data_IF_247904419590
#
_entry.id   IF_247904419590
#
_cell.length_a   1.000
_cell.length_b   1.000
_cell.length_c   1.000
_cell.angle_alpha   90.00
_cell.angle_beta   90.00
_cell.angle_gamma   90.00
#
_symmetry.space_group_name_H-M   'P 1'
#
loop_
_entity.id
_entity.type
_entity.pdbx_description
1 polymer ?
#
# COMPACT_ATOMS: atom_id res chain seq x y z
N UNK A 1 -21.34 -21.72 -2.11
CA UNK A 1 -20.87 -20.35 -1.90
C UNK A 1 -19.50 -19.91 -2.15
N UNK A 2 -18.31 -21.02 -1.87
CA UNK A 2 -17.19 -20.01 -2.63
C UNK A 2 -17.01 -19.98 -4.12
N UNK A 3 -17.46 -20.39 -5.09
CA UNK A 3 -17.14 -20.75 -6.24
C UNK A 3 -17.74 -19.59 -6.40
N UNK A 4 -19.17 -19.15 -5.90
CA UNK A 4 -19.70 -17.77 -6.53
C UNK A 4 -19.37 -16.73 -5.66
N UNK A 5 -18.61 -16.77 -4.38
CA UNK A 5 -17.51 -15.61 -4.11
C UNK A 5 -16.75 -15.08 -5.12
N UNK A 6 -15.80 -16.49 -5.63
CA UNK A 6 -14.30 -16.44 -6.41
C UNK A 6 -15.25 -15.88 -7.99
N UNK A 7 -15.96 -16.01 -8.39
CA UNK A 7 -16.73 -15.41 -9.79
C UNK A 7 -17.40 -13.94 -9.30
N UNK A 8 -17.22 -13.20 -8.69
CA UNK A 8 -17.84 -11.88 -8.61
C UNK A 8 -16.78 -11.12 -8.76
N UNK A 9 -17.40 -10.24 -9.81
CA UNK A 9 -16.49 -9.16 -10.45
C UNK A 9 -16.32 -9.55 -12.06
N UNK A 10 -17.14 -11.21 -12.23
CA UNK A 10 -16.58 -11.57 -13.93
C UNK A 10 -18.20 -11.06 -14.45
N UNK A 11 -17.74 -10.81 -15.91
CA UNK A 11 -19.34 -10.82 -16.63
C UNK A 11 -19.56 -12.47 -16.75
N UNK A 12 -20.69 -11.98 -17.32
CA UNK A 12 -21.08 -13.55 -17.77
C UNK A 12 -20.73 -14.41 -18.31
N UNK A 13 -20.51 -13.92 -19.87
CA UNK A 13 -19.31 -14.50 -20.65
C UNK A 13 -18.05 -15.67 -19.89
N UNK A 14 -17.40 -14.43 -18.94
CA UNK A 14 -16.23 -15.20 -18.19
C UNK A 14 -16.27 -16.08 -16.97
N UNK A 15 -17.58 -16.16 -16.25
CA UNK A 15 -18.35 -17.03 -15.36
C UNK A 15 -18.43 -18.05 -16.22
N UNK A 16 -19.57 -18.25 -17.36
CA UNK A 16 -19.40 -19.42 -18.52
C UNK A 16 -18.06 -19.83 -18.26
N UNK A 17 -17.08 -18.92 -19.14
CA UNK A 17 -15.97 -19.73 -19.72
C UNK A 17 -15.26 -20.73 -18.53
N UNK A 18 -15.08 -20.11 -17.40
CA UNK A 18 -14.19 -20.70 -16.43
C UNK A 18 -14.97 -21.62 -15.35
N UNK A 19 -16.63 -21.55 -15.70
CA UNK A 19 -17.42 -23.12 -15.03
C UNK A 19 -16.69 -23.98 -16.07
N UNK A 20 -16.89 -23.62 -17.65
CA UNK A 20 -17.23 -24.80 -18.82
C UNK A 20 -16.01 -25.46 -18.67
N UNK A 21 -14.14 -24.66 -17.99
CA UNK A 21 -13.21 -25.14 -17.92
C UNK A 21 -12.85 -25.89 -16.59
N UNK A 22 -13.46 -25.33 -15.60
CA UNK A 22 -13.45 -26.20 -14.12
C UNK A 22 -14.17 -27.17 -14.26
N UNK A 23 -15.46 -27.53 -14.99
CA UNK A 23 -15.80 -28.69 -14.91
C UNK A 23 -15.77 -29.67 -16.02
N UNK A 24 -14.30 -28.75 -17.47
CA UNK A 24 -13.68 -30.16 -18.28
C UNK A 24 -12.94 -31.13 -17.91
N UNK A 25 -12.25 -30.75 -16.42
CA UNK A 25 -11.30 -32.01 -15.64
C UNK A 25 -11.85 -33.14 -15.53
N UNK A 26 -13.03 -32.98 -14.84
CA UNK A 26 -13.82 -34.05 -13.99
C UNK A 26 -15.20 -34.52 -13.72
N UNK A 27 -16.05 -33.04 -14.80
CA UNK A 27 -17.35 -33.01 -14.61
C UNK A 27 -17.94 -32.52 -13.27
N UNK A 28 -17.42 -32.16 -12.29
CA UNK A 28 -18.01 -31.89 -11.40
C UNK A 28 -17.00 -30.12 -10.92
N UNK A 29 -17.89 -29.97 -10.01
CA UNK A 29 -17.48 -28.31 -9.45
C UNK A 29 -17.07 -28.41 -7.81
N UNK A 30 -15.95 -28.24 -7.49
CA UNK A 30 -15.08 -28.90 -6.63
C UNK A 30 -13.86 -27.59 -6.05
N UNK A 31 -13.73 -27.97 -4.62
CA UNK A 31 -13.42 -26.94 -4.01
C UNK A 31 -11.82 -26.09 -4.64
N UNK A 32 -11.01 -26.93 -5.43
CA UNK A 32 -10.01 -27.06 -6.18
C UNK A 32 -10.43 -25.97 -7.27
N UNK A 33 -11.40 -26.00 -7.67
CA UNK A 33 -11.64 -25.38 -8.84
C UNK A 33 -11.57 -23.73 -8.95
N UNK A 34 -12.49 -23.00 -7.16
CA UNK A 34 -11.96 -21.87 -6.82
C UNK A 34 -10.41 -21.77 -6.86
N UNK A 35 -9.48 -22.51 -6.80
CA UNK A 35 -8.31 -21.92 -7.04
C UNK A 35 -7.89 -21.38 -8.50
N UNK A 36 -8.27 -22.50 -9.29
CA UNK A 36 -8.13 -22.23 -10.81
C UNK A 36 -8.86 -20.72 -11.81
N UNK A 37 -10.09 -20.84 -10.84
CA UNK A 37 -10.83 -19.40 -11.64
C UNK A 37 -9.89 -18.27 -11.08
N UNK A 38 -8.95 -18.37 -9.57
CA UNK A 38 -8.40 -16.72 -9.05
C UNK A 38 -6.74 -17.15 -9.80
N UNK A 39 -6.21 -18.24 -9.86
CA UNK A 39 -4.91 -18.12 -10.40
C UNK A 39 -5.47 -17.53 -12.39
N UNK A 40 -6.44 -18.09 -12.81
CA UNK A 40 -6.89 -16.85 -14.36
C UNK A 40 -7.00 -15.93 -14.03
N UNK A 41 -7.43 -15.32 -13.03
CA UNK A 41 -7.96 -13.79 -12.92
C UNK A 41 -6.74 -13.09 -12.88
N UNK A 42 -5.58 -14.14 -11.96
CA UNK A 42 -4.28 -13.25 -11.81
C UNK A 42 -3.35 -13.80 -12.90
N UNK A 43 -3.70 -14.74 -13.99
CA UNK A 43 -3.09 -14.35 -15.39
C UNK A 43 -3.08 -13.29 -16.10
N UNK A 44 -4.66 -13.08 -16.38
CA UNK A 44 -5.34 -11.98 -16.72
C UNK A 44 -4.62 -10.53 -16.51
N UNK A 45 -4.81 -10.18 -15.02
CA UNK A 45 -3.96 -9.11 -14.68
C UNK A 45 -2.62 -8.88 -14.90
N UNK A 46 -1.78 -10.58 -14.55
CA UNK A 46 -0.67 -10.27 -15.17
C UNK A 46 0.23 -9.97 -16.79
N UNK A 47 -0.70 -10.59 -17.19
CA UNK A 47 -0.54 -10.34 -19.21
C UNK A 47 -1.54 -9.02 -19.43
N UNK A 48 -1.83 -8.34 -18.77
CA UNK A 48 -2.78 -6.73 -18.87
C UNK A 48 -1.41 -5.91 -18.64
N UNK A 49 -0.25 -6.13 -17.84
CA UNK A 49 0.92 -5.47 -17.09
C UNK A 49 0.39 -4.18 -16.83
N UNK A 50 -0.59 -3.86 -16.19
CA UNK A 50 -1.01 -2.81 -15.67
C UNK A 50 -0.76 -2.75 -13.91
N UNK A 51 -1.50 -4.13 -13.54
CA UNK A 51 -1.07 -3.98 -11.96
C UNK A 51 -0.16 -5.04 -11.49
N UNK A 52 0.24 -5.07 -10.50
CA UNK A 52 0.80 -6.19 -9.83
C UNK A 52 -0.45 -6.66 -9.09
N UNK A 53 0.01 -8.25 -9.04
CA UNK A 53 -0.79 -9.19 -8.07
C UNK A 53 0.26 -9.75 -7.01
N UNK A 54 -0.41 -9.74 -6.14
CA UNK A 54 -0.23 -10.58 -4.20
C UNK A 54 -1.37 -11.20 -4.08
N UNK A 55 -0.98 -12.68 -4.00
CA UNK A 55 -1.93 -13.53 -3.11
C UNK A 55 -1.81 -13.41 -1.77
N UNK A 56 -2.95 -13.89 -0.99
CA UNK A 56 -2.59 -13.46 0.57
C UNK A 56 -2.19 -14.53 1.57
N UNK A 57 -1.99 -15.45 0.42
CA UNK A 57 -0.61 -16.55 1.11
C UNK A 57 0.88 -16.28 1.26
N UNK A 58 0.89 -15.55 0.13
CA UNK A 58 2.62 -15.06 0.52
C UNK A 58 2.68 -13.75 0.90
N UNK A 59 1.53 -13.18 0.82
CA UNK A 59 1.86 -11.69 2.34
C UNK A 59 2.29 -12.23 3.57
N UNK A 60 3.95 -11.64 3.91
CA UNK A 60 4.48 -11.56 5.10
C UNK A 60 4.96 -10.78 5.63
N UNK A 61 4.05 -9.61 5.13
CA UNK A 61 3.73 -8.40 5.78
C UNK A 61 4.26 -8.20 7.01
N UNK A 62 4.54 -7.44 8.19
CA UNK A 62 4.37 -7.10 9.38
C UNK A 62 4.75 -5.53 9.77
N UNK A 63 4.06 -5.31 10.58
CA UNK A 63 4.29 -3.37 10.69
C UNK A 63 4.28 -3.52 12.30
N UNK A 64 4.97 -2.44 12.49
CA UNK A 64 5.20 -2.33 13.86
C UNK A 64 4.69 -0.85 14.16
N UNK A 65 4.33 -0.61 15.25
CA UNK A 65 3.52 0.45 15.51
C UNK A 65 1.73 0.57 14.63
N UNK A 66 1.32 1.71 14.35
CA UNK A 66 -0.07 2.02 13.52
C UNK A 66 -0.98 1.65 14.00
N UNK A 67 -1.54 1.89 15.21
CA UNK A 67 -2.56 1.32 16.40
C UNK A 67 -3.76 2.29 15.81
N UNK A 68 -3.75 3.32 15.52
CA UNK A 68 -4.64 4.14 15.15
C UNK A 68 -5.07 3.89 14.19
N UNK A 69 -4.60 3.25 12.96
CA UNK A 69 -5.29 2.33 11.60
C UNK A 69 -5.29 1.32 11.74
N UNK A 70 -4.57 0.45 12.53
CA UNK A 70 -5.55 -1.01 13.19
C UNK A 70 -6.36 -0.99 13.49
N UNK A 71 -7.26 0.26 14.86
CA UNK A 71 -8.18 0.30 14.93
C UNK A 71 -9.07 0.62 14.36
N UNK A 72 -8.89 1.79 13.68
CA UNK A 72 -10.09 2.29 12.48
C UNK A 72 -10.17 1.08 11.60
N UNK A 73 -8.88 0.06 11.24
CA UNK A 73 -9.52 -0.53 10.49
C UNK A 73 -10.19 -1.83 10.98
N UNK A 74 -10.04 -2.29 11.73
CA UNK A 74 -11.20 -2.93 13.01
C UNK A 74 -12.68 -2.60 12.91
N UNK A 75 -12.61 -0.99 13.27
CA UNK A 75 -14.35 -0.69 13.03
C UNK A 75 -14.52 -0.62 11.53
N UNK A 76 -13.93 -0.33 10.48
CA UNK A 76 -14.16 -0.18 8.74
C UNK A 76 -14.44 -1.44 8.66
N UNK A 77 -14.17 -2.89 8.86
CA UNK A 77 -14.39 -4.10 8.78
C UNK A 77 -15.78 -4.03 9.19
N UNK A 78 -16.41 -3.56 10.03
CA UNK A 78 -17.64 -3.95 10.62
C UNK A 78 -18.77 -3.24 8.92
N UNK A 79 -18.00 -2.39 8.55
CA UNK A 79 -18.89 -1.89 7.38
C UNK A 79 -19.10 -2.87 6.52
N UNK A 80 -18.49 -4.01 6.33
CA UNK A 80 -18.63 -5.24 5.66
C UNK A 80 -19.80 -6.22 6.12
N UNK A 81 -20.22 -6.37 6.99
CA UNK A 81 -20.80 -7.43 7.46
C UNK A 81 -22.36 -7.16 7.07
N UNK A 82 -23.01 -7.83 7.14
CA UNK A 82 -24.10 -8.62 6.83
C UNK A 82 -25.29 -7.28 7.59
N UNK A 83 -25.29 -7.18 8.93
CA UNK A 83 -25.59 -5.90 9.63
C UNK A 83 -25.27 -4.82 9.36
N UNK A 84 -24.40 -4.22 9.18
CA UNK A 84 -24.46 -2.84 8.71
C UNK A 84 -25.02 -2.92 7.28
N UNK A 85 -25.25 -3.44 6.53
CA UNK A 85 -26.08 -3.63 5.21
C UNK A 85 -27.39 -3.59 5.81
N UNK A 86 -27.99 -4.19 7.17
CA UNK A 86 -29.65 -4.14 7.59
C UNK A 86 -29.96 -2.10 7.94
N UNK A 87 -28.64 -1.84 8.13
CA UNK A 87 -28.79 -0.23 8.21
C UNK A 87 -28.82 0.18 7.26
N UNK A 88 -28.39 -0.11 5.58
CA UNK A 88 -28.13 0.63 4.59
C UNK A 88 -26.96 1.57 4.70
N UNK A 89 -25.74 1.23 5.53
CA UNK A 89 -24.67 1.55 5.40
C UNK A 89 -23.85 1.13 3.98
N UNK A 90 -23.31 2.14 3.46
CA UNK A 90 -22.21 2.21 2.97
C UNK A 90 -20.85 0.75 3.01
N UNK A 91 -20.60 0.54 2.28
CA UNK A 91 -19.67 -0.55 2.60
C UNK A 91 -17.86 0.29 2.63
N UNK A 92 -16.94 0.52 3.20
CA UNK A 92 -15.79 1.72 2.96
C UNK A 92 -15.11 1.38 1.90
N UNK A 93 -14.78 2.32 1.40
CA UNK A 93 -14.23 2.43 0.02
C UNK A 93 -12.82 2.41 0.14
N UNK A 94 -11.92 3.21 0.76
CA UNK A 94 -10.89 3.24 0.59
C UNK A 94 -10.65 4.52 1.91
N UNK A 95 -8.52 4.11 1.89
CA UNK A 95 -8.18 5.27 2.74
C UNK A 95 -7.20 5.73 2.01
N UNK A 96 -6.57 7.29 2.25
CA UNK A 96 -5.57 7.48 1.94
C UNK A 96 -4.30 8.05 2.78
N UNK A 97 -3.12 7.33 2.76
CA UNK A 97 -1.77 7.46 3.47
C UNK A 97 -1.05 8.19 2.72
N UNK A 98 -1.14 9.42 3.21
CA UNK A 98 0.09 10.36 3.47
C UNK A 98 0.95 10.36 4.10
N UNK A 99 2.50 10.67 4.05
CA UNK A 99 3.58 10.69 4.93
C UNK A 99 4.80 11.01 4.48
N UNK A 100 5.84 10.86 5.37
CA UNK A 100 7.47 10.72 5.30
C UNK A 100 7.79 9.35 4.62
N UNK A 101 8.31 9.90 3.18
CA UNK A 101 9.16 8.65 2.68
C UNK A 101 9.56 7.78 3.42
N UNK A 102 9.85 6.76 3.33
CA UNK A 102 10.57 5.47 4.22
C UNK A 102 9.60 5.02 5.37
N UNK A 103 8.88 5.52 5.62
CA UNK A 103 8.24 5.58 7.14
C UNK A 103 6.99 4.35 6.84
N UNK A 104 6.82 3.54 5.88
CA UNK A 104 6.08 2.14 5.96
C UNK A 104 4.73 2.21 5.29
N UNK A 105 4.60 3.43 4.47
CA UNK A 105 2.63 3.86 3.70
C UNK A 105 2.78 2.62 2.67
N UNK A 106 4.24 2.08 2.11
CA UNK A 106 3.80 0.39 1.05
C UNK A 106 3.97 -0.25 2.10
N UNK A 107 4.11 -0.62 2.93
CA UNK A 107 4.32 -1.76 4.07
C UNK A 107 2.88 -1.79 4.79
N UNK A 108 2.31 -0.44 5.07
CA UNK A 108 0.74 -0.23 5.59
C UNK A 108 -0.32 -0.96 4.85
N UNK A 109 -0.39 -0.54 3.76
CA UNK A 109 -0.91 -1.30 2.43
C UNK A 109 -0.62 -2.86 2.28
N UNK A 110 0.30 -3.52 2.33
CA UNK A 110 0.54 -4.74 2.14
C UNK A 110 -0.13 -5.67 3.74
N UNK A 111 -0.37 -4.57 4.54
CA UNK A 111 -0.71 -5.46 6.24
C UNK A 111 -1.90 -5.38 6.57
N UNK A 112 -2.71 -4.20 5.41
CA UNK A 112 -3.93 -4.13 5.52
C UNK A 112 -4.68 -5.33 4.85
N UNK A 113 -3.92 -6.05 3.91
CA UNK A 113 -4.73 -7.11 2.63
C UNK A 113 -3.99 -8.15 3.27
N UNK A 114 -3.05 -8.25 4.37
CA UNK A 114 -2.54 -9.63 4.96
C UNK A 114 -3.92 -9.69 6.39
N UNK A 115 -4.30 -8.49 7.16
CA UNK A 115 -5.29 -8.68 8.07
C UNK A 115 -6.66 -8.80 7.79
N UNK A 116 -7.14 -8.37 6.34
CA UNK A 116 -8.66 -8.85 5.80
C UNK A 116 -9.01 -10.18 4.91
N UNK A 117 -6.89 -10.58 4.70
CA UNK A 117 -7.22 -11.86 4.17
C UNK A 117 -7.48 -11.84 2.81
N UNK A 118 -7.36 -10.42 2.27
CA UNK A 118 -7.78 -10.35 0.89
C UNK A 118 -6.75 -10.10 -0.20
N UNK A 119 -6.86 -10.39 -1.46
CA UNK A 119 -5.64 -10.67 -2.52
C UNK A 119 -5.12 -8.88 -2.50
N UNK A 120 -4.05 -8.82 -3.17
CA UNK A 120 -3.89 -7.35 -3.15
C UNK A 120 -3.84 -7.49 -4.78
N UNK A 121 -3.79 -6.21 -4.96
CA UNK A 121 -3.46 -4.97 -6.55
C UNK A 121 -2.69 -3.53 -6.28
N UNK A 122 -1.68 -4.18 -6.91
CA UNK A 122 -0.82 -2.74 -6.77
C UNK A 122 -0.68 -1.75 -8.37
N UNK A 123 -1.24 -0.82 -8.00
CA UNK A 123 -1.00 0.28 -9.18
C UNK A 123 -0.17 0.86 -8.62
N UNK A 124 1.11 1.15 -9.31
CA UNK A 124 1.94 2.02 -9.50
C UNK A 124 1.32 3.54 -10.39
N UNK A 125 1.07 4.65 -10.37
CA UNK A 125 0.93 5.44 -10.62
C UNK A 125 1.78 6.14 -11.62
N UNK A 126 3.39 5.98 -11.60
CA UNK A 126 4.27 6.13 -12.29
C UNK A 126 4.08 5.91 -13.71
N UNK A 127 3.99 3.97 -13.41
CA UNK A 127 3.81 3.39 -14.70
C UNK A 127 2.80 3.71 -15.77
N UNK A 128 1.84 4.46 -15.12
CA UNK A 128 0.53 5.11 -16.00
C UNK A 128 0.71 5.95 -17.16
N UNK A 129 1.95 6.71 -16.80
CA UNK A 129 2.29 8.01 -17.52
C UNK A 129 3.58 7.73 -18.03
N UNK A 130 4.86 7.01 -17.74
CA UNK A 130 5.55 6.57 -18.96
C UNK A 130 5.81 6.00 -19.97
N UNK A 131 4.47 4.89 -20.22
CA UNK A 131 4.77 4.12 -21.53
C UNK A 131 4.03 4.74 -22.45
N UNK A 132 3.20 5.62 -22.48
CA UNK A 132 2.66 5.99 -23.53
C UNK A 132 1.48 7.80 -23.54
N UNK A 133 2.22 8.90 -23.74
CA UNK A 133 1.82 9.90 -23.74
C UNK A 133 0.36 9.73 -24.81
N UNK A 134 -0.64 9.72 -23.72
CA UNK A 134 -2.16 9.71 -24.69
C UNK A 134 -2.84 8.80 -24.70
N UNK A 135 -2.40 7.44 -23.44
CA UNK A 135 -3.33 6.18 -23.01
C UNK A 135 -3.58 6.18 -21.80
N UNK A 136 -2.83 7.01 -20.80
CA UNK A 136 -3.13 6.85 -19.25
C UNK A 136 -4.40 7.23 -18.48
N UNK A 137 -4.78 7.38 -19.64
CA UNK A 137 -6.40 7.53 -18.89
C UNK A 137 -7.04 6.06 -19.63
N UNK A 138 -7.18 5.53 -20.48
CA UNK A 138 -7.19 4.30 -20.71
C UNK A 138 -6.83 3.33 -19.85
N UNK A 139 -6.14 2.94 -20.03
CA UNK A 139 -4.77 2.33 -18.93
C UNK A 139 -5.12 2.54 -17.63
N UNK A 140 -5.81 3.63 -16.99
CA UNK A 140 -5.88 3.81 -15.29
C UNK A 140 -7.86 2.64 -15.52
N UNK A 141 -8.49 3.20 -16.93
CA UNK A 141 -9.86 2.65 -16.72
C UNK A 141 -9.76 1.25 -16.97
N UNK A 142 -8.72 0.75 -17.76
CA UNK A 142 -8.52 -0.62 -17.98
C UNK A 142 -8.22 -1.47 -16.54
N UNK A 143 -6.73 -0.92 -15.50
CA UNK A 143 -6.44 -1.32 -14.54
C UNK A 143 -7.58 -1.32 -13.68
N UNK A 144 -8.63 -0.38 -12.96
CA UNK A 144 -9.98 -0.39 -12.73
C UNK A 144 -11.03 -1.08 -12.89
N UNK A 145 -11.46 -1.70 -14.22
CA UNK A 145 -11.47 -2.38 -14.76
C UNK A 145 -11.09 -4.06 -14.02
N UNK A 146 -9.76 -3.96 -13.91
CA UNK A 146 -9.41 -5.37 -13.98
C UNK A 146 -9.35 -5.45 -12.21
N UNK A 147 -9.22 -4.88 -11.81
CA UNK A 147 -9.38 -4.89 -9.88
C UNK A 147 -10.98 -4.89 -9.72
N UNK A 148 -12.02 -4.65 -10.41
CA UNK A 148 -13.69 -5.08 -10.33
C UNK A 148 -13.65 -6.65 -10.74
N UNK A 149 -12.50 -7.19 -11.51
CA UNK A 149 -12.77 -8.39 -12.38
C UNK A 149 -12.22 -9.59 -10.90
N UNK A 150 -11.04 -9.03 -10.23
CA UNK A 150 -10.59 -9.87 -8.78
C UNK A 150 -11.46 -9.62 -7.75
N UNK A 151 -12.10 -8.76 -7.25
CA UNK A 151 -13.55 -8.56 -6.52
C UNK A 151 -13.85 -9.66 -5.54
N UNK A 152 -13.55 -9.66 -4.58
CA UNK A 152 -13.16 -8.86 -3.21
C UNK A 152 -11.75 -8.83 -3.25
N UNK A 153 -11.09 -7.44 -3.36
CA UNK A 153 -9.65 -7.24 -3.14
C UNK A 153 -9.13 -5.74 -2.69
N UNK A 154 -8.28 -6.03 -1.96
CA UNK A 154 -7.42 -4.43 -1.75
C UNK A 154 -6.84 -3.92 -3.25
N UNK A 155 -7.11 -2.46 -3.62
CA UNK A 155 -6.52 -1.83 -4.74
C UNK A 155 -5.04 -0.74 -4.00
N UNK A 156 -4.09 -0.70 -3.95
CA UNK A 156 -3.17 -0.08 -3.97
C UNK A 156 -2.62 0.81 -4.67
N UNK A 157 -3.31 1.95 -4.61
CA UNK A 157 -2.16 3.03 -5.65
C UNK A 157 -1.33 3.65 -5.03
N UNK A 158 -0.22 3.56 -5.23
CA UNK A 158 1.13 3.78 -5.10
C UNK A 158 1.81 5.26 -5.53
N UNK A 159 1.97 5.94 -4.79
CA UNK A 159 2.39 7.34 -4.94
C UNK A 159 1.55 8.11 -5.71
N UNK A 160 0.22 8.38 -5.38
CA UNK A 160 -0.77 8.83 -6.49
C UNK A 160 -0.57 10.12 -6.85
N UNK A 161 0.41 11.21 -6.15
CA UNK A 161 1.18 12.13 -6.30
C UNK A 161 1.80 12.13 -7.45
N UNK A 162 2.60 11.26 -8.23
CA UNK A 162 3.31 10.73 -9.28
C UNK A 162 2.33 11.00 -10.35
N UNK A 163 0.99 11.09 -10.55
CA UNK A 163 0.37 11.10 -11.92
C UNK A 163 0.12 12.37 -11.77
N UNK A 164 0.43 13.21 -10.90
CA UNK A 164 -0.24 15.25 -10.97
C UNK A 164 0.97 15.55 -11.55
N UNK A 165 2.30 15.20 -11.24
CA UNK A 165 4.24 16.13 -10.95
C UNK A 165 4.33 16.13 -12.20
N UNK A 166 4.17 15.45 -12.91
CA UNK A 166 5.15 15.64 -14.91
C UNK A 166 4.47 16.06 -15.54
N UNK A 167 3.03 17.20 -15.50
CA UNK A 167 2.46 18.20 -16.11
C UNK A 167 3.13 19.67 -16.09
N UNK A 168 3.95 19.73 -16.14
CA UNK A 168 4.76 21.31 -16.26
C UNK A 168 4.40 22.03 -16.79
N UNK A 169 3.17 22.05 -17.94
CA UNK A 169 2.76 22.40 -19.09
C UNK A 169 1.56 22.72 -19.15
N UNK A 170 1.08 23.96 -19.57
CA UNK A 170 -1.19 23.97 -19.73
C UNK A 170 -1.62 23.05 -20.72
N UNK A 171 -1.22 22.09 -21.60
CA UNK A 171 -1.96 21.15 -22.26
C UNK A 171 -1.96 19.54 -21.31
N UNK A 172 -0.59 19.16 -20.81
CA UNK A 172 -1.62 18.02 -20.02
C UNK A 172 -1.76 18.20 -18.40
N UNK A 173 -1.62 19.38 -17.83
CA UNK A 173 -2.61 19.53 -16.47
C UNK A 173 -3.98 18.79 -16.04
N UNK A 174 -4.69 19.45 -17.70
CA UNK A 174 -5.98 19.10 -17.98
C UNK A 174 -6.28 17.34 -18.35
N UNK A 175 -5.28 16.26 -18.37
CA UNK A 175 -5.22 15.02 -18.83
C UNK A 175 -5.75 14.06 -17.20
N UNK A 176 -4.52 15.32 -15.94
CA UNK A 176 -4.28 14.03 -14.86
C UNK A 176 -5.47 14.75 -14.12
N UNK A 177 -5.91 15.97 -14.45
CA UNK A 177 -7.34 16.62 -13.90
C UNK A 177 -8.28 15.64 -13.94
N UNK A 178 -8.79 15.60 -15.09
CA UNK A 178 -10.09 14.18 -15.58
C UNK A 178 -9.91 13.12 -15.17
N UNK A 179 -8.62 12.76 -15.71
CA UNK A 179 -8.32 11.29 -14.77
C UNK A 179 -8.47 11.06 -13.16
N UNK A 180 -8.11 11.78 -12.14
CA UNK A 180 -8.76 11.66 -10.93
C UNK A 180 -10.22 12.61 -10.87
N UNK A 181 -10.74 13.27 -11.52
CA UNK A 181 -12.08 13.31 -11.26
C UNK A 181 -13.22 12.07 -11.66
N UNK A 182 -12.37 11.28 -12.95
CA UNK A 182 -12.91 10.01 -13.01
C UNK A 182 -12.67 8.88 -11.79
N UNK A 183 -11.37 8.80 -11.29
CA UNK A 183 -10.89 7.85 -10.25
C UNK A 183 -12.12 8.18 -9.09
N UNK A 184 -12.17 9.58 -8.44
CA UNK A 184 -12.98 10.39 -7.10
C UNK A 184 -14.54 9.21 -7.35
N UNK A 185 -15.15 9.77 -8.71
CA UNK A 185 -16.09 9.50 -8.59
C UNK A 185 -16.82 8.04 -8.65
N UNK A 186 -15.40 7.37 -9.25
CA UNK A 186 -15.31 5.74 -9.66
C UNK A 186 -15.46 5.67 -8.05
N UNK A 187 -14.02 5.94 -7.17
CA UNK A 187 -14.28 5.64 -5.97
C UNK A 187 -15.65 5.63 -4.65
N UNK A 188 -16.27 6.84 -5.38
CA UNK A 188 -17.81 6.99 -4.66
C UNK A 188 -18.86 5.85 -5.32
N UNK A 189 -18.72 5.79 -6.44
CA UNK A 189 -20.10 4.79 -6.90
C UNK A 189 -19.64 3.27 -7.48
N UNK A 190 -18.68 3.07 -7.09
CA UNK A 190 -18.45 1.56 -7.12
C UNK A 190 -19.43 1.03 -6.20
N UNK A 191 -19.84 -0.19 -6.73
CA UNK A 191 -20.74 -1.35 -6.17
C UNK A 191 -19.53 -2.38 -5.96
N UNK A 192 -18.74 -2.72 -6.19
CA UNK A 192 -17.59 -3.63 -6.00
C UNK A 192 -16.70 -3.54 -4.91
N UNK A 193 -16.74 -4.92 -4.31
CA UNK A 193 -16.47 -5.37 -3.30
C UNK A 193 -14.89 -4.88 -3.03
N UNK A 194 -14.03 -3.53 -3.28
CA UNK A 194 -12.58 -3.39 -3.52
C UNK A 194 -12.25 -2.66 -2.06
N UNK A 195 -11.24 -2.52 -1.86
CA UNK A 195 -11.11 -1.19 -0.87
C UNK A 195 -9.75 -0.97 -1.06
N UNK A 196 -9.84 0.68 -1.46
CA UNK A 196 -8.75 1.20 -2.13
C UNK A 196 -7.63 1.82 -1.29
N UNK A 197 -6.26 1.77 -1.16
CA UNK A 197 -5.61 1.98 -0.62
C UNK A 197 -4.93 2.82 -1.09
N UNK A 198 -4.81 4.41 -1.09
CA UNK A 198 -3.40 5.29 -1.61
C UNK A 198 -2.32 5.75 -0.86
N UNK A 199 -1.50 5.48 -1.98
CA UNK A 199 -0.06 6.78 -1.06
C UNK A 199 0.40 7.81 -1.49
N UNK A 200 0.91 8.64 -0.62
CA UNK A 200 1.43 10.21 -0.88
C UNK A 200 2.29 10.17 -0.06
N UNK A 201 3.39 10.85 -0.83
CA UNK A 201 4.59 11.49 -0.14
C UNK A 201 4.24 12.89 -0.16
N UNK A 202 4.18 13.78 -1.04
CA UNK A 202 3.31 14.91 -1.74
C UNK A 202 1.97 15.50 -1.71
N UNK A 203 1.96 16.42 -1.36
CA UNK A 203 0.82 16.91 -0.74
C UNK A 203 0.24 18.39 -1.22
N UNK A 204 1.71 18.85 -1.89
CA UNK A 204 1.29 20.32 -2.86
C UNK A 204 0.95 19.98 -4.19
N UNK A 205 1.43 18.77 -4.50
CA UNK A 205 0.69 19.02 -6.09
C UNK A 205 -0.53 17.68 -6.08
N UNK A 206 -0.72 17.44 -4.52
CA UNK A 206 -2.46 16.49 -4.72
C UNK A 206 -3.54 17.82 -5.07
N UNK A 207 -4.90 17.49 -5.63
CA UNK A 207 -6.12 18.01 -5.94
C UNK A 207 -6.39 18.34 -4.43
N UNK A 208 -6.99 19.50 -4.26
CA UNK A 208 -7.62 20.10 -2.66
C UNK A 208 -8.83 18.78 -2.48
N UNK A 209 -9.56 18.79 -3.93
CA UNK A 209 -10.95 17.53 -3.76
C UNK A 209 -10.46 16.19 -3.28
N UNK A 210 -9.07 15.55 -3.19
CA UNK A 210 -8.42 14.00 -2.93
C UNK A 210 -8.74 14.37 -1.43
N UNK A 211 -8.31 15.82 -0.94
CA UNK A 211 -8.24 15.63 0.90
C UNK A 211 -9.16 15.92 1.42
N UNK A 212 -10.45 16.00 0.72
CA UNK A 212 -11.99 16.37 1.17
C UNK A 212 -12.72 15.40 2.02
N UNK A 213 -12.73 15.29 3.44
CA UNK A 213 -13.05 14.12 4.45
C UNK A 213 -14.76 14.19 3.50
N UNK A 214 -14.34 12.61 3.35
CA UNK A 214 -15.76 11.98 2.67
C UNK A 214 -15.75 11.57 1.28
N UNK A 215 -14.38 11.47 0.34
CA UNK A 215 -13.76 11.09 -0.43
C UNK A 215 -13.44 9.98 -0.58
N UNK A 216 -12.32 9.95 0.77
CA UNK A 216 -11.44 8.77 1.26
C UNK A 216 -12.46 8.52 2.52
N UNK A 217 -12.47 7.50 2.97
CA UNK A 217 -13.40 7.29 4.50
C UNK A 217 -12.50 8.04 5.52
N UNK A 218 -11.35 7.78 5.23
CA UNK A 218 -9.80 8.05 5.97
C UNK A 218 -8.79 9.17 5.70
N UNK A 219 -7.91 10.06 5.74
CA UNK A 219 -6.61 10.35 5.59
C UNK A 219 -6.26 10.05 6.78
N UNK A 220 -5.26 9.24 6.17
CA UNK A 220 -4.16 9.04 7.73
C UNK A 220 -2.34 9.83 7.44
N UNK A 221 -2.17 9.95 8.38
CA UNK A 221 -0.86 10.67 8.15
C UNK A 221 0.65 9.86 9.08
N UNK A 222 1.06 9.77 8.54
CA UNK A 222 2.59 8.99 8.55
C UNK A 222 4.12 9.69 8.82
N UNK A 223 4.08 9.90 9.97
CA UNK A 223 4.67 10.31 10.70
C UNK A 223 6.51 9.52 10.46
N UNK A 224 7.72 10.34 10.90
CA UNK A 224 9.15 9.75 11.46
C UNK A 224 8.49 8.75 12.51
N UNK A 225 9.04 7.83 12.64
CA UNK A 225 8.99 6.70 14.10
C UNK A 225 9.46 7.32 15.05
N UNK A 226 8.37 7.23 16.33
CA UNK A 226 8.81 7.53 17.53
C UNK A 226 10.08 6.39 18.12
N UNK A 227 10.30 6.65 19.34
CA UNK A 227 11.48 5.91 19.80
C UNK A 227 11.16 4.06 19.89
N UNK A 228 9.48 3.92 20.62
CA UNK A 228 9.48 2.61 20.66
C UNK A 228 9.07 2.02 19.21
N UNK A 229 8.66 2.42 18.27
CA UNK A 229 8.32 2.03 16.36
C UNK A 229 10.06 2.03 16.11
N UNK A 230 10.62 2.76 16.21
CA UNK A 230 12.36 2.60 16.16
C UNK A 230 12.65 1.55 16.36
N UNK A 231 12.38 0.61 18.05
CA UNK A 231 13.04 -0.34 18.30
C UNK A 231 12.56 -1.33 17.98
N UNK A 232 10.76 -1.53 17.67
CA UNK A 232 10.55 -2.61 16.92
C UNK A 232 11.03 -2.41 15.32
N UNK A 233 11.35 -1.43 14.65
CA UNK A 233 11.46 -1.46 13.40
C UNK A 233 12.99 -2.18 13.19
N UNK A 234 14.01 -1.52 14.31
CA UNK A 234 15.42 -2.29 14.79
C UNK A 234 15.31 -3.94 14.78
N UNK A 235 14.42 -4.28 15.63
CA UNK A 235 13.87 -5.66 15.78
C UNK A 235 14.11 -6.65 14.68
N UNK A 236 12.76 -5.86 13.66
CA UNK A 236 12.61 -6.39 12.48
C UNK A 236 13.25 -6.56 11.48
N UNK A 237 14.26 -5.47 11.40
CA UNK A 237 15.25 -5.81 10.52
C UNK A 237 16.42 -6.85 10.70
N UNK A 238 16.81 -6.53 11.48
CA UNK A 238 18.01 -7.24 12.47
C UNK A 238 17.63 -8.86 12.31
N UNK A 239 16.08 -9.13 12.75
CA UNK A 239 15.75 -10.38 12.20
C UNK A 239 15.72 -11.00 11.22
N UNK A 240 15.41 -10.21 10.19
CA UNK A 240 15.31 -10.46 8.93
C UNK A 240 16.50 -10.80 8.15
N UNK A 241 17.59 -10.23 8.72
CA UNK A 241 18.63 -10.32 7.84
C UNK A 241 19.47 -10.81 8.98
N UNK A 242 19.20 -12.15 9.50
CA UNK A 242 19.69 -13.45 10.32
C UNK A 242 20.56 -12.91 11.56
N UNK A 243 20.24 -11.78 12.45
CA UNK A 243 20.81 -11.21 13.53
C UNK A 243 20.14 -11.02 14.62
N UNK A 244 20.56 -11.63 15.43
CA UNK A 244 19.58 -11.59 16.71
C UNK A 244 19.88 -10.37 17.71
N UNK A 245 18.25 -9.94 17.57
CA UNK A 245 18.48 -8.18 17.82
C UNK A 245 18.63 -8.63 19.59
N UNK A 246 18.62 -9.43 20.44
CA UNK A 246 18.97 -9.76 21.82
C UNK A 246 20.17 -9.33 21.88
N UNK A 247 21.39 -9.84 20.86
CA UNK A 247 22.99 -9.33 20.53
C UNK A 247 23.30 -8.03 20.81
N UNK A 248 22.25 -7.21 20.46
CA UNK A 248 22.64 -5.89 20.58
C UNK A 248 21.62 -4.98 21.42
N UNK A 249 22.78 -3.64 21.71
CA UNK A 249 21.91 -3.07 22.79
C UNK A 249 21.05 -1.66 21.75
N UNK A 250 20.03 -2.26 22.09
CA UNK A 250 18.87 -1.94 20.99
C UNK A 250 18.10 0.04 21.69
N UNK A 251 18.89 -0.29 23.06
CA UNK A 251 18.29 1.17 23.50
C UNK A 251 19.34 2.24 22.89
N UNK A 252 20.53 1.85 22.79
CA UNK A 252 21.88 2.66 22.44
C UNK A 252 21.20 2.96 20.75
N UNK A 253 20.56 2.08 20.33
CA UNK A 253 20.67 2.16 18.70
C UNK A 253 19.32 3.20 18.58
N UNK A 254 18.42 3.48 19.37
CA UNK A 254 16.86 4.15 19.44
C UNK A 254 17.54 5.35 19.75
N UNK A 255 18.88 5.91 20.70
CA UNK A 255 18.98 7.19 20.65
C UNK A 255 19.71 7.57 19.27
N UNK A 256 20.81 6.72 18.74
CA UNK A 256 21.08 7.22 17.96
C UNK A 256 20.99 7.22 16.39
N UNK A 257 19.53 6.76 15.97
CA UNK A 257 18.33 6.66 15.19
C UNK A 257 17.64 8.01 15.14
N UNK A 258 17.91 8.82 16.13
CA UNK A 258 16.65 10.35 16.10
C UNK A 258 16.79 10.80 14.89
N UNK A 259 15.01 11.26 14.54
CA UNK A 259 14.87 11.50 13.29
C UNK A 259 14.95 10.48 11.97
N UNK A 260 15.75 9.32 11.79
CA UNK A 260 15.52 8.20 11.09
C UNK A 260 14.48 7.47 10.77
N UNK A 261 13.86 7.71 9.63
CA UNK A 261 12.86 6.99 9.02
C UNK A 261 12.86 5.38 8.75
N UNK A 262 12.33 4.23 8.70
CA UNK A 262 12.15 2.78 8.69
C UNK A 262 12.82 2.74 7.65
N UNK A 263 12.85 3.15 6.83
CA UNK A 263 14.09 2.84 5.67
C UNK A 263 15.54 3.24 5.80
N UNK A 264 15.72 4.25 6.49
CA UNK A 264 16.77 4.90 7.15
C UNK A 264 17.65 3.81 7.90
N UNK A 265 16.87 3.20 8.51
CA UNK A 265 17.31 2.30 10.02
C UNK A 265 17.55 0.85 8.85
N UNK A 266 16.65 0.11 8.03
CA UNK A 266 16.91 -0.86 7.33
C UNK A 266 18.11 -0.54 6.67
N UNK A 267 18.44 0.59 5.46
CA UNK A 267 19.81 0.90 4.97
C UNK A 267 21.31 0.72 5.98
N UNK A 268 20.41 1.36 6.76
CA UNK A 268 21.82 1.57 8.09
C UNK A 268 22.30 0.31 8.53
N UNK A 269 21.61 -0.70 8.75
CA UNK A 269 21.89 -2.41 9.12
C UNK A 269 22.46 -3.26 8.28
N UNK A 270 22.01 -2.87 6.46
CA UNK A 270 22.42 -3.26 5.66
C UNK A 270 23.82 -3.44 5.19
N UNK A 271 24.05 -1.65 5.27
CA UNK A 271 25.38 -1.28 5.13
C UNK A 271 26.44 -1.85 6.35
N UNK A 272 25.99 -2.02 7.18
CA UNK A 272 27.01 -2.33 8.24
C UNK A 272 27.21 -4.10 8.31
N UNK A 273 26.49 -4.73 7.55
CA UNK A 273 26.35 -6.04 7.37
C UNK A 273 27.53 -6.21 6.32
N UNK A 274 26.95 -5.30 5.35
CA UNK A 274 28.11 -5.16 3.65
C UNK A 274 30.03 -5.00 5.01
N UNK A 275 29.83 -3.86 5.96
CA UNK A 275 31.10 -3.43 6.17
C UNK A 275 31.68 -4.47 7.40
N UNK A 276 31.25 -5.32 7.56
CA UNK A 276 31.54 -6.46 8.77
C UNK A 276 31.75 -7.48 7.53
N UNK A 277 31.06 -8.00 6.71
CA UNK A 277 31.91 -9.09 5.73
C UNK A 277 32.73 -8.17 4.90
N UNK A 278 33.17 -7.17 4.55
CA UNK A 278 34.22 -6.49 4.28
C UNK A 278 35.75 -6.71 5.17
N UNK A 279 35.39 -6.24 6.17
CA UNK A 279 36.59 -6.56 7.37
C UNK A 279 36.24 -8.08 8.13
N UNK A 280 35.77 -8.53 7.77
CA UNK A 280 36.01 -10.24 7.85
C UNK A 280 35.80 -10.29 9.69
N UNK A 281 34.74 -9.58 10.04
CA UNK A 281 34.43 -9.47 11.34
C UNK A 281 32.34 -9.48 11.80
N UNK A 282 32.37 -9.75 13.06
CA UNK A 282 30.73 -10.18 12.82
C UNK A 282 30.25 -8.46 12.98
N UNK A 283 29.05 -8.37 13.04
CA UNK A 283 28.35 -7.44 13.35
C UNK A 283 27.88 -7.07 15.00
N UNK A 284 28.16 -6.09 15.43
CA UNK A 284 27.68 -5.47 16.57
C UNK A 284 27.33 -4.09 16.58
N UNK A 285 26.55 -3.96 17.95
CA UNK A 285 26.37 -2.55 18.37
C UNK A 285 27.57 -1.52 17.81
N UNK A 286 28.64 -0.89 18.07
CA UNK A 286 29.48 -0.16 17.78
C UNK A 286 29.30 0.18 16.24
N UNK A 287 29.59 -0.78 14.99
CA UNK A 287 29.43 -0.78 14.19
C UNK A 287 28.14 -0.18 13.33
N UNK A 288 27.31 -0.38 13.87
CA UNK A 288 25.91 -0.04 13.76
C UNK A 288 25.56 2.21 14.11
N UNK A 289 26.30 2.01 15.30
CA UNK A 289 26.33 3.82 15.78
C UNK A 289 27.25 4.34 14.72
N UNK A 290 28.24 3.33 14.56
CA UNK A 290 29.35 4.45 13.44
C UNK A 290 28.37 4.59 11.70
N UNK A 291 27.85 3.29 11.76
CA UNK A 291 26.64 3.91 10.41
C UNK A 291 26.11 5.11 10.39
N UNK A 292 25.48 5.00 11.57
CA UNK A 292 24.35 6.06 12.03
C UNK A 292 25.26 7.49 11.12
N UNK A 293 26.20 7.38 11.74
CA UNK A 293 26.88 8.99 12.34
C UNK A 293 27.48 9.42 10.47
N UNK A 294 27.64 8.33 9.68
CA UNK A 294 27.96 8.63 8.13
C UNK A 294 26.57 8.72 7.33
N UNK A 295 25.21 8.70 7.56
CA UNK A 295 24.14 9.14 7.62
C UNK A 295 23.49 10.40 7.85
N UNK A 296 23.26 10.88 6.96
CA UNK A 296 22.75 12.70 6.73
C UNK A 296 21.04 12.19 6.83
N UNK A 297 19.85 11.92 7.97
CA UNK A 297 18.76 11.64 7.97
C UNK A 297 17.54 12.68 6.72
N UNK A 298 16.56 12.08 6.82
CA UNK A 298 15.60 12.77 5.76
C UNK A 298 15.23 14.11 6.89
N UNK A 299 15.33 13.70 8.07
CA UNK A 299 14.36 14.84 9.17
C UNK A 299 15.26 16.14 8.64
N UNK A 300 16.52 16.02 8.84
CA UNK A 300 17.95 17.05 8.69
C UNK A 300 17.97 17.04 7.10
N UNK A 301 17.96 16.29 5.88
CA UNK A 301 17.92 17.05 4.46
C UNK A 301 16.86 17.32 4.13
N UNK A 302 15.85 16.75 4.27
CA UNK A 302 14.19 17.45 3.76
C UNK A 302 13.18 18.25 4.96
N UNK A 303 14.01 18.70 5.98
CA UNK A 303 13.56 19.68 7.06
C UNK A 303 12.25 20.29 6.66
N UNK A 304 12.35 20.62 5.61
CA UNK A 304 11.27 22.31 5.43
C UNK A 304 10.23 21.36 4.82
N UNK A 305 10.56 20.37 3.24
CA UNK A 305 9.48 19.84 3.55
C UNK A 305 8.51 18.99 4.49
N UNK A 306 9.04 18.26 5.06
CA UNK A 306 8.43 17.27 6.59
C UNK A 306 7.77 18.35 7.31
N UNK A 307 8.37 19.86 7.38
CA UNK A 307 7.89 20.24 8.18
C UNK A 307 6.56 21.30 7.57
N UNK A 308 6.44 21.38 6.21
CA UNK A 308 5.28 21.63 5.60
C UNK A 308 4.62 20.70 5.47
N UNK A 309 4.87 19.55 5.34
CA UNK A 309 3.77 18.17 5.40
C UNK A 309 2.99 18.29 6.57
N UNK A 310 3.57 18.03 7.99
CA UNK A 310 3.21 17.97 9.04
C UNK A 310 2.34 19.73 9.50
N UNK A 311 2.58 20.65 8.92
CA UNK A 311 1.72 21.62 9.26
C UNK A 311 0.56 21.37 8.23
N UNK A 312 0.27 20.90 7.14
CA UNK A 312 -0.86 20.67 6.32
C UNK A 312 -1.64 19.51 6.71
N UNK A 313 -0.99 18.68 7.89
CA UNK A 313 -1.40 17.32 8.53
C UNK A 313 -2.11 17.61 9.59
N UNK A 314 -1.75 18.55 10.67
CA UNK A 314 -2.12 18.80 11.73
C UNK A 314 -3.30 19.27 12.21
N UNK A 315 -4.10 19.85 11.19
CA UNK A 315 -6.06 19.99 11.18
C UNK A 315 -6.60 19.10 10.37
N UNK A 316 -5.81 18.29 9.72
CA UNK A 316 -6.96 17.78 8.50
C UNK A 316 -6.49 16.65 8.43
N UNK A 317 -5.98 15.66 8.90
CA UNK A 317 -5.77 13.97 9.44
C UNK A 317 -5.12 13.59 10.54
N UNK A 318 -5.81 12.70 10.31
CA UNK A 318 -5.34 11.49 11.77
C UNK A 318 -4.41 11.25 11.33
N UNK A 319 -3.68 10.83 12.64
CA UNK A 319 -2.59 10.22 12.63
C UNK A 319 -2.23 9.21 12.95
N UNK A 320 -1.57 8.27 12.60
CA UNK A 320 -1.39 6.81 12.32
C UNK A 320 -1.30 5.70 13.76
N UNK A 321 -1.05 6.74 14.38
CA UNK A 321 -0.42 6.56 15.83
C UNK A 321 -2.04 6.52 16.89
#
# INVERSE_FOLDING_TARGET
HALVQAMRGMTLKQARKVIAYASLDDSKLCAADVKNVIERKAQVIHEAGLLDYFPPETNLAQLGGFDGLKTWLAYAKVGFTPQARQFNLPAPKGILIVGIQGCGKSLAAKTIARHWSLPLLKLDAGRLYDKYIGESDKNFRRAVTLAETMAPCILWIDEIEKSMGQGGGDADGGLSRRLFGYFLTWLQEKSSDIFVVATANDLSIIPPELLRKGRFDEIFFVDLPEAQERADILNIHLSRHQQDPKTFDLAALVQVTDGFSGAEIEQMIITAIYRALYEQRPVDTALLVEETKRTVPLSVSRREDIQRLRAIAQERFVGVK
#
